data_IF_736552805755
#
_entry.id   IF_736552805755
#
_cell.length_a   1.000
_cell.length_b   1.000
_cell.length_c   1.000
_cell.angle_alpha   90.00
_cell.angle_beta   90.00
_cell.angle_gamma   90.00
#
_symmetry.space_group_name_H-M   'P 1'
#
loop_
_entity.id
_entity.type
_entity.pdbx_description
1 polymer ?
#
# COMPACT_ATOMS: atom_id res chain seq x y z
N UNK A 1 5.52 -14.24 -3.18
CA UNK A 1 5.51 -13.06 -2.84
C UNK A 1 4.03 -12.70 -1.82
N UNK A 2 2.91 -13.07 -1.98
CA UNK A 2 1.85 -13.38 -0.62
C UNK A 2 1.89 -13.68 -0.19
N UNK A 3 2.30 -14.49 0.56
CA UNK A 3 3.00 -15.17 1.58
C UNK A 3 3.77 -14.61 2.40
N UNK A 4 5.06 -13.67 1.80
CA UNK A 4 5.89 -12.58 1.89
C UNK A 4 5.09 -11.03 2.28
N UNK A 5 4.33 -10.94 1.49
CA UNK A 5 3.80 -9.62 2.10
C UNK A 5 3.07 -9.74 3.12
N UNK A 6 2.25 -10.46 3.73
CA UNK A 6 1.53 -10.88 4.36
C UNK A 6 2.26 -10.50 5.91
N UNK A 7 1.26 -9.54 6.51
CA UNK A 7 1.70 -9.44 7.90
C UNK A 7 1.79 -7.69 8.06
N UNK A 8 2.28 -7.00 8.76
CA UNK A 8 2.33 -5.83 9.33
C UNK A 8 3.83 -4.97 9.27
N UNK A 9 3.58 -3.74 8.53
CA UNK A 9 4.79 -3.02 7.88
C UNK A 9 4.48 -1.39 8.66
N UNK A 10 6.03 -0.89 8.73
CA UNK A 10 5.87 0.47 8.95
C UNK A 10 6.70 1.48 8.11
N UNK A 11 5.82 2.37 7.40
CA UNK A 11 6.44 2.99 6.21
C UNK A 11 7.59 3.95 7.16
N UNK A 12 8.68 4.04 6.60
CA UNK A 12 9.61 4.96 6.35
C UNK A 12 10.07 6.17 6.29
N UNK A 13 9.42 7.40 6.45
CA UNK A 13 9.46 8.35 5.49
C UNK A 13 10.00 9.76 6.60
N UNK A 14 10.94 10.01 6.11
CA UNK A 14 11.90 10.87 6.99
C UNK A 14 11.29 12.35 6.91
N UNK A 15 10.29 12.32 6.25
CA UNK A 15 9.39 13.52 5.78
C UNK A 15 8.30 13.81 6.84
N UNK A 16 7.61 12.99 7.84
CA UNK A 16 6.91 12.72 8.14
C UNK A 16 6.93 12.23 9.76
N UNK A 17 7.62 12.65 10.36
CA UNK A 17 8.71 12.79 12.02
C UNK A 17 7.50 12.59 12.87
N UNK A 18 6.06 13.26 12.71
CA UNK A 18 5.00 13.37 13.38
C UNK A 18 3.69 12.83 13.08
N UNK A 19 3.98 11.56 12.04
CA UNK A 19 2.93 10.54 11.68
C UNK A 19 3.68 9.28 11.66
N UNK A 20 3.19 7.87 12.13
CA UNK A 20 3.21 7.00 11.67
C UNK A 20 2.20 6.29 11.00
N UNK A 21 2.53 5.90 10.08
CA UNK A 21 2.02 5.02 8.97
C UNK A 21 2.68 3.45 9.01
N UNK A 22 1.58 2.84 9.21
CA UNK A 22 1.65 1.25 9.65
C UNK A 22 0.36 0.41 8.50
N UNK A 23 1.05 -0.11 7.49
CA UNK A 23 0.16 -0.99 6.79
C UNK A 23 0.22 -2.14 7.00
N UNK A 24 -1.16 -3.28 6.96
CA UNK A 24 -1.10 -4.15 7.75
C UNK A 24 -1.90 -5.24 6.13
N UNK A 25 -0.95 -6.38 6.12
CA UNK A 25 -1.49 -6.82 4.57
C UNK A 25 -2.06 -8.24 5.55
N UNK A 26 -3.23 -8.48 5.55
CA UNK A 26 -4.05 -10.11 5.08
C UNK A 26 -3.82 -10.76 3.68
N UNK A 27 -4.91 -11.78 3.70
CA UNK A 27 -5.00 -12.53 2.43
C UNK A 27 -5.51 -11.47 1.31
N UNK A 28 -6.51 -11.22 1.53
CA UNK A 28 -7.73 -10.43 0.80
C UNK A 28 -7.34 -8.87 1.59
N UNK A 29 -6.80 -8.36 2.14
CA UNK A 29 -7.57 -6.82 2.58
C UNK A 29 -6.12 -6.15 2.85
N UNK A 30 -5.74 -5.26 2.60
CA UNK A 30 -4.88 -3.55 3.01
C UNK A 30 -5.46 -2.91 3.66
N UNK A 31 -4.78 -2.51 4.63
CA UNK A 31 -5.54 -1.74 5.72
C UNK A 31 -4.20 -0.58 6.24
N UNK A 32 -4.58 0.50 6.04
CA UNK A 32 -3.54 1.37 6.45
C UNK A 32 -3.81 2.38 7.33
N UNK A 33 -2.84 3.13 8.62
CA UNK A 33 -2.93 3.32 9.30
C UNK A 33 -2.24 4.36 9.69
N UNK A 34 -2.88 5.83 9.46
CA UNK A 34 -1.79 6.89 10.13
C UNK A 34 -2.43 7.46 11.36
N UNK A 35 -1.19 7.89 12.35
CA UNK A 35 -1.78 8.03 13.70
C UNK A 35 -0.40 9.43 13.35
N UNK A 36 -1.58 10.55 14.18
CA UNK A 36 -0.48 11.85 13.99
C UNK A 36 -0.46 12.29 15.67
N UNK A 37 0.75 12.50 15.50
CA UNK A 37 1.23 12.87 16.80
C UNK A 37 0.23 13.95 17.87
N UNK A 38 -0.65 14.55 17.05
CA UNK A 38 -1.40 16.05 17.47
C UNK A 38 -3.04 15.40 17.56
N UNK A 39 -2.80 14.51 16.73
CA UNK A 39 -4.73 14.01 16.41
C UNK A 39 -4.83 12.39 17.20
N UNK A 40 -5.52 12.69 18.05
CA UNK A 40 -6.41 11.71 19.25
C UNK A 40 -6.40 10.42 17.81
N UNK A 41 -7.79 10.88 17.10
CA UNK A 41 -7.94 9.85 16.22
C UNK A 41 -7.54 8.98 14.91
N UNK A 42 -6.77 7.93 14.87
CA UNK A 42 -6.00 7.44 13.58
C UNK A 42 -6.89 7.25 12.31
N UNK A 43 -6.40 7.41 11.50
CA UNK A 43 -7.20 7.53 9.93
C UNK A 43 -6.95 6.36 9.70
N UNK A 44 -8.20 5.11 9.54
CA UNK A 44 -7.84 3.96 9.17
C UNK A 44 -8.47 4.01 7.77
N UNK A 45 -7.54 3.26 7.13
CA UNK A 45 -8.48 2.70 5.61
C UNK A 45 -7.70 1.64 4.83
N UNK A 46 -9.55 0.72 5.00
CA UNK A 46 -9.09 -1.15 4.91
C UNK A 46 -9.54 -1.07 3.23
N UNK A 47 -9.35 -1.72 2.45
CA UNK A 47 -9.17 -2.00 0.82
C UNK A 47 -9.49 -3.11 0.53
N UNK A 48 -10.15 -4.20 0.33
CA UNK A 48 -9.64 -4.98 -0.59
C UNK A 48 -8.61 -5.23 -1.91
N UNK A 49 -7.73 -5.95 -2.00
CA UNK A 49 -6.72 -6.10 -3.26
C UNK A 49 -6.49 -7.38 -3.48
N UNK A 50 -6.06 -7.34 -4.99
CA UNK A 50 -5.36 -8.91 -5.29
C UNK A 50 -3.57 -8.22 -5.92
N UNK A 51 -2.81 -9.37 -6.10
CA UNK A 51 -1.40 -9.06 -7.00
C UNK A 51 -2.15 -9.48 -8.27
N UNK A 52 -1.39 -8.85 -9.03
CA UNK A 52 -1.63 -8.57 -10.71
C UNK A 52 -0.41 -8.89 -11.37
N UNK A 53 0.42 -8.75 -12.41
CA UNK A 53 1.48 -8.74 -13.25
C UNK A 53 1.30 -7.31 -14.01
N UNK A 54 1.14 -6.13 -13.79
CA UNK A 54 0.85 -5.26 -14.49
C UNK A 54 0.00 -4.59 -14.06
N UNK A 55 -0.66 -3.38 -14.77
CA UNK A 55 -2.21 -2.59 -14.33
C UNK A 55 -3.08 -3.45 -15.34
N UNK A 56 -3.86 -3.59 -14.32
CA UNK A 56 -4.98 -4.81 -15.18
C UNK A 56 -5.76 -3.24 -15.83
N UNK A 57 -6.29 -3.52 -17.01
CA UNK A 57 -7.64 -2.39 -17.44
C UNK A 57 -8.56 -2.02 -16.71
N UNK A 58 -9.09 -3.34 -16.31
CA UNK A 58 -10.61 -3.36 -15.40
C UNK A 58 -9.92 -4.10 -13.86
N UNK A 59 -11.05 -3.77 -12.76
CA UNK A 59 -10.73 -3.98 -11.47
C UNK A 59 -11.62 -5.64 -11.91
N UNK A 60 -11.37 -6.41 -11.50
CA UNK A 60 -11.20 -7.84 -11.50
C UNK A 60 -11.72 -8.18 -9.67
N UNK A 61 -12.62 -8.24 -9.13
CA UNK A 61 -12.94 -8.15 -7.56
C UNK A 61 -12.87 -9.94 -6.90
N UNK A 62 -13.24 -10.85 -8.16
CA UNK A 62 -13.41 -12.22 -8.08
C UNK A 62 -11.82 -12.48 -7.70
N UNK A 63 -10.71 -11.65 -7.95
CA UNK A 63 -9.34 -11.89 -7.89
C UNK A 63 -8.59 -11.75 -6.23
N UNK A 64 -9.71 -11.21 -5.40
CA UNK A 64 -9.18 -10.90 -4.08
C UNK A 64 -9.36 -12.10 -3.51
N UNK A 65 -8.03 -12.57 -2.25
CA UNK A 65 -8.38 -13.43 -1.56
C UNK A 65 -7.55 -14.68 -2.26
N UNK A 66 -7.00 -14.43 -3.67
CA UNK A 66 -6.98 -15.76 -4.97
C UNK A 66 -5.06 -15.81 -4.06
N UNK A 67 -4.91 -17.10 -4.25
CA UNK A 67 -2.89 -17.07 -4.14
C UNK A 67 -2.86 -17.23 -5.53
N UNK A 68 -2.45 -15.91 -6.22
CA UNK A 68 -1.57 -15.60 -7.12
C UNK A 68 -0.10 -14.34 -6.72
N UNK A 69 0.56 -14.58 -7.88
CA UNK A 69 2.05 -14.14 -7.90
C UNK A 69 1.92 -13.02 -8.49
N UNK A 70 2.23 -12.19 -8.86
CA UNK A 70 2.20 -10.70 -9.32
C UNK A 70 3.23 -9.61 -8.91
N UNK A 71 3.15 -8.42 -9.56
CA UNK A 71 4.22 -7.63 -9.57
C UNK A 71 3.08 -6.15 -8.97
N UNK A 72 2.59 -6.34 -8.85
CA UNK A 72 1.79 -5.04 -8.38
C UNK A 72 0.44 -5.78 -7.55
N UNK A 73 0.72 -4.97 -6.28
CA UNK A 73 -0.56 -4.53 -5.52
C UNK A 73 -1.75 -3.79 -5.97
N UNK A 74 -2.99 -4.43 -6.39
CA UNK A 74 -3.86 -3.38 -6.94
C UNK A 74 -5.38 -3.63 -6.21
N UNK A 75 -5.89 -2.58 -6.25
CA UNK A 75 -6.84 -2.07 -5.58
C UNK A 75 -7.51 -1.31 -6.25
N UNK A 76 -9.16 -1.17 -5.79
CA UNK A 76 -10.21 -0.48 -6.17
C UNK A 76 -9.98 1.20 -5.52
N UNK A 77 -10.19 2.16 -6.05
CA UNK A 77 -10.31 3.42 -5.02
C UNK A 77 -11.59 3.65 -5.28
N UNK A 78 -12.97 3.36 -4.18
CA UNK A 78 -14.51 4.29 -5.24
C UNK A 78 -14.51 5.13 -4.62
N UNK A 79 -14.23 6.37 -3.97
CA UNK A 79 -14.40 7.87 -4.18
C UNK A 79 -13.96 8.17 -5.09
N UNK A 80 -12.86 7.82 -5.97
CA UNK A 80 -12.44 8.01 -7.03
C UNK A 80 -12.15 7.67 -8.34
N UNK A 81 -13.34 6.43 -8.17
CA UNK A 81 -13.57 5.80 -9.45
C UNK A 81 -12.70 4.99 -10.43
N UNK A 82 -11.58 4.56 -9.75
CA UNK A 82 -10.56 4.23 -10.89
C UNK A 82 -9.47 3.06 -10.00
N UNK A 83 -8.93 2.07 -10.67
CA UNK A 83 -8.00 1.24 -10.55
C UNK A 83 -6.44 1.97 -9.87
N UNK A 84 -6.03 1.98 -8.56
CA UNK A 84 -4.64 2.10 -8.10
C UNK A 84 -3.89 0.88 -7.72
N UNK A 85 -2.42 1.18 -7.62
CA UNK A 85 -1.76 0.09 -7.71
C UNK A 85 -0.62 0.60 -7.00
N UNK A 86 0.34 -0.30 -5.95
CA UNK A 86 1.60 -0.09 -5.47
C UNK A 86 2.42 -1.46 -6.83
N UNK A 87 3.60 -0.84 -7.38
CA UNK A 87 4.52 -1.87 -7.70
C UNK A 87 5.41 -1.85 -6.86
N UNK A 88 5.70 -3.33 -6.68
CA UNK A 88 6.45 -4.38 -5.50
C UNK A 88 8.18 -4.04 -6.27
N UNK A 89 8.90 -3.15 -6.08
CA UNK A 89 10.01 -3.07 -6.42
C UNK A 89 10.88 -4.01 -5.75
N UNK A 90 10.97 -4.32 -4.16
CA UNK A 90 11.39 -5.23 -3.77
C UNK A 90 10.82 -5.74 -2.39
N UNK A 91 10.93 -6.83 -2.06
CA UNK A 91 10.40 -7.56 -1.12
C UNK A 91 11.12 -8.32 -0.55
N UNK A 92 12.62 -8.26 0.25
CA UNK A 92 13.48 -8.91 0.80
C UNK A 92 13.63 -8.75 2.43
N UNK A 93 13.78 -9.68 3.22
CA UNK A 93 13.83 -10.03 4.31
C UNK A 93 12.97 -9.61 5.35
N UNK A 94 12.65 -8.06 5.76
CA UNK A 94 11.91 -7.42 6.23
C UNK A 94 11.69 -5.88 5.84
N UNK A 95 12.52 -5.92 4.69
CA UNK A 95 11.88 -4.34 3.94
C UNK A 95 11.03 -4.61 2.65
N UNK A 96 9.97 -3.99 2.26
CA UNK A 96 9.10 -3.69 1.36
C UNK A 96 9.54 -2.52 0.77
N UNK A 97 9.51 -2.44 -0.42
CA UNK A 97 9.74 -1.16 -1.42
C UNK A 97 8.66 -0.85 -2.52
N UNK A 98 7.53 -0.16 -2.38
CA UNK A 98 6.61 -0.06 -3.03
C UNK A 98 6.87 1.32 -4.15
N UNK A 99 6.61 1.18 -5.26
CA UNK A 99 6.50 2.12 -6.19
C UNK A 99 4.92 2.60 -6.47
N UNK A 100 4.67 4.28 -6.25
CA UNK A 100 3.47 4.56 -6.91
C UNK A 100 3.32 6.06 -7.53
N UNK A 101 1.93 6.40 -7.81
CA UNK A 101 1.94 7.76 -8.96
C UNK A 101 1.53 8.29 -8.05
N UNK A 102 1.97 9.08 -7.79
CA UNK A 102 1.02 10.30 -6.92
C UNK A 102 0.72 11.56 -8.00
N UNK A 103 -0.66 12.16 -8.06
CA UNK A 103 -1.01 13.01 -8.68
C UNK A 103 -0.52 14.50 -7.97
N UNK A 104 -0.74 15.50 -9.03
CA UNK A 104 -0.44 16.60 -8.48
C UNK A 104 -1.29 17.08 -8.06
N UNK A 105 -0.84 17.81 -6.04
CA UNK A 105 -0.98 18.57 -5.09
C UNK A 105 -0.48 19.83 -4.53
N UNK A 106 -1.25 20.38 -3.90
CA UNK A 106 -0.52 21.77 -3.30
C UNK A 106 0.66 21.06 -2.81
N UNK A 107 1.64 22.50 -3.35
CA UNK A 107 3.25 21.87 -3.44
C UNK A 107 3.99 20.73 -3.60
N UNK A 108 3.04 20.11 -4.34
CA UNK A 108 3.83 18.52 -5.13
C UNK A 108 3.08 18.18 -6.15
N UNK A 109 4.62 18.13 -7.38
CA UNK A 109 4.22 17.96 -8.88
C UNK A 109 3.80 16.26 -8.95
N UNK A 110 2.99 16.02 -9.94
CA UNK A 110 2.97 15.09 -9.89
C UNK A 110 4.20 13.83 -10.29
N UNK A 111 4.21 12.90 -10.30
CA UNK A 111 5.38 11.60 -10.24
C UNK A 111 5.15 10.90 -9.49
N UNK A 112 6.14 9.36 -9.71
CA UNK A 112 6.26 8.56 -9.31
C UNK A 112 7.04 9.11 -7.97
N UNK A 113 6.76 7.86 -6.59
CA UNK A 113 7.25 7.60 -5.24
C UNK A 113 7.58 6.93 -5.17
N UNK A 114 8.81 6.58 -4.45
CA UNK A 114 9.03 5.46 -3.86
C UNK A 114 8.76 5.57 -2.25
N UNK A 115 8.03 4.07 -1.83
CA UNK A 115 7.58 4.03 -0.68
C UNK A 115 8.70 2.83 -0.02
N UNK A 116 9.33 3.47 1.15
CA UNK A 116 9.71 2.28 2.04
C UNK A 116 9.69 2.26 3.20
N UNK A 117 9.26 0.21 3.57
CA UNK A 117 8.32 -0.03 4.31
C UNK A 117 8.81 -1.10 5.04
N UNK A 118 9.21 -0.99 6.86
CA UNK A 118 10.24 -2.25 7.30
C UNK A 118 8.92 -2.92 7.79
N UNK A 119 8.81 -4.20 8.21
CA UNK A 119 8.37 -5.53 8.77
C UNK A 119 8.38 -4.66 9.64
N UNK A 120 7.66 -4.82 11.05
CA UNK A 120 7.14 -4.76 12.43
C UNK A 120 6.81 -5.92 12.76
N UNK A 121 7.39 -6.84 13.70
CA UNK A 121 6.95 -7.53 14.43
C UNK A 121 5.92 -7.55 15.56
N UNK A 122 4.83 -7.99 15.65
CA UNK A 122 3.96 -8.06 17.11
C UNK A 122 4.45 -8.15 18.32
#
# INVERSE_FOLDING_TARGET
MRSQLVGKWRLIDENYKDCVNTWEFTGDTMKQTWKYKLIDAPSIYSRPYYLFTGIPSKYEPSLVGQTRSGTHIIYYAEKLKRIKYYEVMSLKNDTLILRTYTEKTIGRLAGYVTLTLKRISE
#
